data_IF_612387953624
#
_entry.id   IF_612387953624
#
_cell.length_a   1.000
_cell.length_b   1.000
_cell.length_c   1.000
_cell.angle_alpha   90.00
_cell.angle_beta   90.00
_cell.angle_gamma   90.00
#
_symmetry.space_group_name_H-M   'P 1'
#
loop_
_entity.id
_entity.type
_entity.pdbx_description
1 polymer ?
#
# COMPACT_ATOMS: atom_id res chain seq x y z
N UNK A 1 1.42 -15.52 3.73
CA UNK A 1 1.69 -14.32 4.54
C UNK A 1 0.06 -13.73 5.13
N UNK A 2 0.83 -13.01 6.47
CA UNK A 2 -0.14 -12.48 7.54
C UNK A 2 -0.87 -11.20 6.69
N UNK A 3 -2.15 -11.31 6.98
CA UNK A 3 -2.62 -10.01 5.97
C UNK A 3 -3.82 -9.09 7.17
N UNK A 4 -4.34 -7.79 7.20
CA UNK A 4 -5.29 -7.26 7.68
C UNK A 4 -6.45 -7.90 7.06
N UNK A 5 -7.59 -7.63 7.77
CA UNK A 5 -8.74 -7.37 7.76
C UNK A 5 -9.16 -6.38 6.14
N UNK A 6 -9.44 -6.58 5.08
CA UNK A 6 -10.11 -5.55 4.67
C UNK A 6 -11.22 -5.06 5.16
N UNK A 7 -11.12 -3.82 5.09
CA UNK A 7 -12.27 -2.52 5.73
C UNK A 7 -13.89 -2.91 4.68
N UNK A 8 -13.76 -2.96 3.40
CA UNK A 8 -14.73 -3.48 2.60
C UNK A 8 -14.90 -4.76 2.11
N UNK A 9 -15.76 -5.42 1.83
CA UNK A 9 -16.71 -6.49 1.21
C UNK A 9 -16.33 -6.04 -0.69
N UNK A 10 -16.66 -6.90 -1.07
CA UNK A 10 -16.69 -6.61 -2.66
C UNK A 10 -17.92 -6.04 -3.06
N UNK A 11 -19.04 -6.02 -2.26
CA UNK A 11 -20.29 -5.30 -2.31
C UNK A 11 -19.69 -3.33 -2.44
N UNK A 12 -19.65 -3.37 -0.93
CA UNK A 12 -18.89 -2.30 -0.44
C UNK A 12 -17.55 -1.33 -1.56
N UNK A 13 -16.86 -2.12 -1.25
CA UNK A 13 -15.57 -1.88 -2.96
C UNK A 13 -16.40 -0.98 -3.85
N UNK A 14 -17.84 -2.11 -4.40
CA UNK A 14 -17.93 -1.97 -5.71
C UNK A 14 -18.86 -0.64 -5.90
N UNK A 15 -19.86 -0.25 -4.56
CA UNK A 15 -20.21 1.04 -4.23
C UNK A 15 -19.46 1.87 -3.98
N UNK A 16 -18.42 2.00 -3.28
CA UNK A 16 -17.37 2.85 -3.57
C UNK A 16 -16.81 3.22 -4.58
N UNK A 17 -16.61 2.27 -5.77
CA UNK A 17 -15.83 2.34 -7.13
C UNK A 17 -17.08 3.15 -7.73
N UNK A 18 -18.12 2.71 -7.76
CA UNK A 18 -19.54 3.47 -8.83
C UNK A 18 -20.08 4.73 -7.58
N UNK A 19 -19.66 5.38 -6.76
CA UNK A 19 -19.58 6.35 -6.18
C UNK A 19 -18.49 7.59 -6.87
N UNK A 20 -17.30 6.78 -6.70
CA UNK A 20 -16.07 7.69 -7.46
C UNK A 20 -16.33 7.69 -9.41
N UNK A 21 -17.00 6.89 -10.00
CA UNK A 21 -17.28 6.99 -11.18
C UNK A 21 -18.05 8.39 -11.52
N UNK A 22 -19.15 8.51 -10.38
CA UNK A 22 -20.00 9.50 -10.67
C UNK A 22 -20.20 10.94 -10.21
N UNK A 23 -18.52 11.49 -9.90
CA UNK A 23 -17.87 12.55 -9.42
C UNK A 23 -17.34 13.00 -10.65
N UNK A 24 -17.74 14.15 -11.29
CA UNK A 24 -17.26 14.99 -12.37
C UNK A 24 -18.36 15.49 -13.45
N UNK A 25 -18.16 16.56 -13.72
CA UNK A 25 -18.74 17.45 -14.75
C UNK A 25 -19.24 16.78 -16.18
N UNK A 26 -18.44 15.47 -16.66
CA UNK A 26 -18.02 15.18 -17.75
C UNK A 26 -18.28 13.87 -17.95
N UNK A 27 -20.08 13.26 -18.20
CA UNK A 27 -20.18 11.95 -17.98
C UNK A 27 -20.30 11.23 -19.24
N UNK A 28 -18.84 11.22 -19.76
CA UNK A 28 -18.64 9.97 -20.23
C UNK A 28 -19.00 8.80 -19.53
N UNK A 29 -20.11 7.95 -19.98
CA UNK A 29 -20.35 6.86 -18.80
C UNK A 29 -19.47 5.52 -18.60
N UNK A 30 -18.95 5.89 -17.35
CA UNK A 30 -17.70 4.82 -16.95
C UNK A 30 -18.58 4.15 -16.55
N UNK A 31 -18.34 2.74 -16.93
CA UNK A 31 -18.93 1.58 -16.50
C UNK A 31 -17.92 0.58 -15.91
N UNK A 32 -18.23 0.60 -14.33
CA UNK A 32 -17.51 -0.39 -13.63
C UNK A 32 -17.91 -1.78 -14.62
N UNK A 33 -16.81 -2.55 -14.74
CA UNK A 33 -17.01 -4.03 -15.45
C UNK A 33 -16.73 -5.17 -14.21
N UNK A 34 -15.17 -5.48 -13.35
CA UNK A 34 -15.46 -6.22 -12.02
C UNK A 34 -14.58 -5.36 -10.94
N UNK A 35 -14.91 -5.83 -9.94
CA UNK A 35 -13.96 -5.34 -8.77
C UNK A 35 -13.30 -6.85 -8.30
N UNK A 36 -12.56 -6.48 -7.92
CA UNK A 36 -11.30 -7.84 -7.01
C UNK A 36 -10.08 -7.34 -6.17
N UNK A 37 -10.48 -8.34 -5.36
CA UNK A 37 -9.19 -7.61 -3.99
C UNK A 37 -8.25 -8.73 -4.44
N UNK A 38 -7.08 -7.86 -3.94
CA UNK A 38 -5.59 -8.71 -4.21
C UNK A 38 -4.56 -8.31 -3.55
N UNK A 39 -3.56 -8.91 -3.12
CA UNK A 39 -2.89 -8.51 -1.90
C UNK A 39 -1.63 -8.62 -2.91
N UNK A 40 -1.58 -7.49 -2.52
CA UNK A 40 0.84 -7.14 -2.14
C UNK A 40 1.44 -7.48 -1.32
N UNK A 41 2.42 -7.79 -1.40
CA UNK A 41 3.47 -8.12 -0.26
C UNK A 41 4.35 -6.94 0.05
N UNK A 42 4.31 -6.22 1.58
CA UNK A 42 4.76 -5.13 1.85
C UNK A 42 5.59 -5.76 2.68
N UNK A 43 6.72 -4.81 2.58
CA UNK A 43 8.16 -4.91 4.09
C UNK A 43 7.29 -3.97 4.98
N UNK A 44 7.02 -4.06 6.61
CA UNK A 44 6.80 -3.44 7.44
C UNK A 44 8.32 -2.92 8.60
N UNK A 45 8.54 -2.45 8.42
CA UNK A 45 9.53 -1.44 9.08
C UNK A 45 9.01 -0.95 10.98
N UNK A 46 9.64 -1.10 11.55
CA UNK A 46 9.21 -0.26 12.61
C UNK A 46 10.64 0.77 13.15
N UNK A 47 9.96 1.87 13.33
CA UNK A 47 11.04 3.18 13.11
C UNK A 47 10.47 3.94 14.68
N UNK A 48 11.68 3.74 15.41
CA UNK A 48 11.24 4.20 16.98
C UNK A 48 11.66 5.33 16.59
N UNK A 49 10.84 6.30 17.34
CA UNK A 49 10.88 8.05 17.30
C UNK A 49 11.37 8.44 18.53
N UNK A 50 12.43 9.29 19.10
CA UNK A 50 12.40 9.95 20.54
C UNK A 50 11.67 11.21 19.81
N UNK A 51 10.95 11.74 21.14
CA UNK A 51 10.41 13.49 21.30
C UNK A 51 10.81 13.98 22.49
N UNK A 52 10.78 14.68 22.68
CA UNK A 52 10.46 15.14 24.07
C UNK A 52 9.62 14.86 25.43
N UNK A 53 8.62 15.03 24.97
CA UNK A 53 6.96 14.42 25.51
C UNK A 53 7.38 13.16 25.46
N UNK A 54 8.35 12.08 25.16
CA UNK A 54 8.71 10.58 25.28
C UNK A 54 8.98 10.08 23.76
N UNK A 55 8.46 8.57 24.09
CA UNK A 55 9.25 7.57 22.89
C UNK A 55 7.73 7.20 22.50
N UNK A 56 8.36 7.38 21.18
CA UNK A 56 7.33 6.36 20.53
C UNK A 56 7.71 5.45 19.04
N UNK A 57 6.75 5.14 18.18
CA UNK A 57 6.86 4.07 16.90
C UNK A 57 6.61 4.28 16.12
N UNK A 58 7.22 4.73 14.57
CA UNK A 58 6.14 4.72 13.41
C UNK A 58 6.40 3.28 12.59
N UNK A 59 5.10 3.12 12.50
CA UNK A 59 5.27 1.88 11.08
C UNK A 59 5.29 2.51 9.90
N UNK A 60 6.08 2.23 9.22
CA UNK A 60 6.39 2.16 7.77
C UNK A 60 6.66 1.00 6.56
N UNK A 61 5.48 0.87 5.66
CA UNK A 61 5.68 -0.03 4.78
C UNK A 61 5.63 0.38 3.57
N UNK A 62 6.99 -0.59 2.98
CA UNK A 62 7.66 -0.25 1.53
C UNK A 62 7.04 -1.66 1.04
N UNK A 63 6.69 -1.27 -0.50
CA UNK A 63 6.16 -1.91 -0.91
C UNK A 63 7.01 -3.41 -2.10
N UNK A 64 7.17 -4.56 -1.48
CA UNK A 64 7.73 -5.58 -1.93
C UNK A 64 8.01 -5.97 -3.27
N UNK A 65 7.61 -5.25 -4.54
CA UNK A 65 7.58 -5.65 -5.80
C UNK A 65 8.39 -4.63 -6.07
N UNK A 66 8.49 -3.05 -5.79
CA UNK A 66 9.23 -1.88 -6.90
C UNK A 66 9.72 -1.29 -5.55
N UNK A 67 10.01 -1.22 -4.31
CA UNK A 67 10.65 -0.71 -3.28
C UNK A 67 10.00 0.66 -3.08
N UNK A 68 8.79 1.26 -3.24
CA UNK A 68 8.13 2.21 -2.96
C UNK A 68 7.45 2.14 -1.49
N UNK A 69 7.48 3.69 -1.16
CA UNK A 69 6.93 3.43 0.22
C UNK A 69 5.72 3.62 0.29
N UNK A 70 4.92 3.26 1.16
CA UNK A 70 3.58 3.92 1.30
C UNK A 70 3.73 4.15 2.64
N UNK A 71 2.81 5.51 2.83
CA UNK A 71 2.67 6.21 4.12
C UNK A 71 2.16 5.25 5.23
N UNK A 72 2.62 5.65 6.68
CA UNK A 72 2.52 5.20 7.79
C UNK A 72 1.40 4.21 7.87
N UNK A 73 1.71 2.66 8.04
CA UNK A 73 1.07 1.95 8.64
C UNK A 73 0.23 1.94 10.32
N UNK A 74 -1.04 1.77 10.12
CA UNK A 74 -0.99 1.61 11.73
C UNK A 74 -0.71 0.44 12.20
N UNK A 75 0.61 0.82 13.46
CA UNK A 75 0.85 -0.11 14.34
C UNK A 75 -0.28 -1.46 14.97
N UNK A 76 -1.18 -0.79 14.98
CA UNK A 76 -2.35 -1.26 15.37
C UNK A 76 -3.30 -2.38 14.33
N UNK A 77 -2.72 -2.45 13.22
CA UNK A 77 -3.10 -3.22 12.43
C UNK A 77 -3.54 -4.87 12.43
N UNK A 78 -4.75 -5.59 12.80
CA UNK A 78 -4.97 -6.73 13.33
C UNK A 78 -4.82 -7.41 11.77
N UNK A 79 -3.80 -8.22 12.14
CA UNK A 79 -3.51 -8.84 11.48
C UNK A 79 -4.27 -10.54 11.81
N UNK A 80 -4.71 -11.13 10.50
CA UNK A 80 -5.30 -12.30 10.53
C UNK A 80 -4.55 -13.07 9.95
N UNK A 81 -4.48 -14.71 10.67
CA UNK A 81 -3.19 -15.64 10.63
C UNK A 81 -3.71 -17.05 9.34
N UNK A 82 -5.19 -16.03 8.82
CA UNK A 82 -5.58 -16.42 7.28
C UNK A 82 -4.41 -15.66 6.32
N UNK A 83 -3.61 -17.38 5.65
CA UNK A 83 -3.22 -16.58 5.07
C UNK A 83 -3.76 -16.45 3.01
N UNK A 84 -2.93 -14.90 2.89
CA UNK A 84 -3.52 -14.45 1.96
C UNK A 84 -2.79 -14.63 0.94
N UNK A 85 -3.48 -14.98 -0.49
CA UNK A 85 -2.53 -15.68 -1.40
C UNK A 85 -2.13 -14.15 -2.28
N UNK A 86 -0.99 -14.13 -2.50
CA UNK A 86 -0.38 -13.00 -2.91
C UNK A 86 -0.32 -12.68 -4.74
N UNK A 87 -0.58 -11.87 -5.19
CA UNK A 87 -0.87 -11.55 -6.40
C UNK A 87 0.70 -11.41 -7.05
N UNK A 88 1.22 -11.40 -6.69
CA UNK A 88 3.33 -11.51 -6.88
C UNK A 88 4.07 -11.88 -6.01
N UNK A 89 5.09 -12.46 -6.22
CA UNK A 89 5.91 -12.93 -5.25
C UNK A 89 6.88 -11.71 -4.39
N UNK A 90 7.55 -11.08 -3.59
CA UNK A 90 8.36 -10.18 -3.18
C UNK A 90 9.97 -10.17 -4.22
N UNK A 91 10.15 -9.31 -4.98
CA UNK A 91 10.79 -8.92 -5.69
C UNK A 91 12.27 -7.80 -5.29
N UNK A 92 12.01 -7.45 -3.90
CA UNK A 92 13.13 -6.39 -3.66
C UNK A 92 12.78 -7.18 -1.94
N UNK A 93 14.25 -7.07 -1.51
CA UNK A 93 14.63 -7.38 -0.23
C UNK A 93 14.30 -6.17 0.81
N UNK A 94 14.05 -6.81 2.36
CA UNK A 94 14.14 -5.43 3.21
C UNK A 94 15.16 -4.35 3.23
N UNK A 95 16.33 -5.80 3.49
CA UNK A 95 17.53 -4.86 3.11
C UNK A 95 17.86 -3.59 1.93
N UNK A 96 17.69 -3.65 0.94
CA UNK A 96 17.80 -3.30 -0.40
C UNK A 96 16.87 -2.10 -0.52
N UNK A 97 15.69 -1.80 0.42
CA UNK A 97 14.59 -0.30 1.09
C UNK A 97 14.64 0.25 2.22
N UNK A 98 16.01 -0.84 3.41
CA UNK A 98 15.72 0.00 4.34
C UNK A 98 16.49 1.23 4.51
N UNK A 99 16.85 1.85 3.71
CA UNK A 99 17.84 3.21 4.15
C UNK A 99 16.53 3.96 3.41
N UNK A 100 15.74 3.90 1.97
CA UNK A 100 14.74 4.60 1.96
C UNK A 100 13.55 4.64 2.86
N UNK A 101 13.45 3.95 3.36
CA UNK A 101 12.60 3.70 4.71
C UNK A 101 13.02 5.31 6.02
N UNK A 102 13.95 4.67 6.44
CA UNK A 102 14.86 5.25 7.23
C UNK A 102 14.97 6.74 6.88
N UNK A 103 15.27 6.95 5.27
CA UNK A 103 14.97 8.74 4.53
C UNK A 103 13.35 8.97 4.88
N UNK A 104 13.06 8.03 5.01
CA UNK A 104 11.23 9.00 4.65
C UNK A 104 10.49 8.78 5.91
N UNK A 105 10.87 7.47 6.81
CA UNK A 105 10.89 8.35 8.03
C UNK A 105 11.07 9.78 8.98
N UNK A 106 12.76 10.18 8.47
CA UNK A 106 12.54 11.41 8.74
C UNK A 106 12.64 12.02 7.95
N UNK A 107 12.26 12.27 6.88
CA UNK A 107 11.32 13.50 6.35
C UNK A 107 9.91 13.39 7.07
N UNK A 108 9.35 12.89 6.74
CA UNK A 108 8.07 12.89 8.03
C UNK A 108 8.31 13.67 9.52
N UNK A 109 8.73 13.00 10.09
CA UNK A 109 9.80 14.06 11.15
C UNK A 109 10.19 15.54 11.10
N UNK A 110 10.64 15.84 10.12
CA UNK A 110 10.82 16.95 9.35
C UNK A 110 10.01 17.90 9.06
N UNK A 111 9.40 17.05 8.51
CA UNK A 111 8.10 18.24 7.86
C UNK A 111 7.18 18.50 9.66
N UNK A 112 6.66 17.59 10.04
CA UNK A 112 5.77 17.73 11.39
C UNK A 112 6.89 18.60 12.09
N UNK A 113 8.30 18.91 11.91
CA UNK A 113 8.63 19.60 13.01
C UNK A 113 8.80 21.82 12.26
N UNK A 114 8.95 21.27 10.97
CA UNK A 114 8.46 22.77 9.95
C UNK A 114 7.51 23.36 10.33
N UNK A 115 6.26 22.61 10.01
CA UNK A 115 4.63 23.27 10.64
C UNK A 115 4.52 22.93 12.31
N UNK A 116 5.97 23.26 13.39
CA UNK A 116 5.71 23.32 15.00
C UNK A 116 5.20 22.54 15.55
N UNK A 117 4.75 20.90 14.98
CA UNK A 117 3.89 20.13 15.31
C UNK A 117 4.91 19.05 16.13
N UNK A 118 6.03 18.93 16.05
CA UNK A 118 7.00 18.23 16.91
C UNK A 118 8.43 18.48 16.90
N UNK A 119 9.67 18.01 18.05
CA UNK A 119 10.39 17.80 17.93
C UNK A 119 11.29 16.79 17.80
N UNK A 120 10.60 15.99 17.09
CA UNK A 120 10.24 14.31 17.33
C UNK A 120 12.13 13.73 15.58
N UNK A 121 12.38 12.77 16.61
CA UNK A 121 13.55 12.54 16.08
C UNK A 121 13.81 10.72 15.63
N UNK A 122 14.12 10.05 14.39
CA UNK A 122 14.09 9.05 14.08
C UNK A 122 15.17 8.22 14.45
N UNK A 123 15.21 7.23 15.23
CA UNK A 123 16.84 6.71 16.01
C UNK A 123 17.48 5.53 14.89
N UNK A 124 16.42 5.21 14.31
CA UNK A 124 16.83 3.89 13.14
C UNK A 124 15.38 3.55 13.30
N UNK A 125 15.39 2.06 11.96
CA UNK A 125 14.57 1.70 11.72
C UNK A 125 14.90 0.11 11.25
N UNK A 126 13.91 -1.29 12.06
CA UNK A 126 13.93 -2.18 12.05
C UNK A 126 13.50 -2.69 11.13
N UNK A 127 13.06 -3.73 10.50
CA UNK A 127 12.64 -4.93 9.99
C UNK A 127 11.62 -5.69 10.58
N UNK A 128 10.40 -5.34 10.23
CA UNK A 128 9.84 -6.85 11.53
C UNK A 128 9.36 -8.02 10.41
N UNK A 129 8.01 -7.30 9.50
CA UNK A 129 7.76 -8.51 8.61
C UNK A 129 7.47 -8.25 7.26
N UNK A 130 7.11 -8.99 6.38
CA UNK A 130 6.52 -9.14 5.59
C UNK A 130 4.74 -9.58 5.62
N UNK A 131 4.00 -8.51 5.22
CA UNK A 131 2.48 -8.74 5.15
C UNK A 131 2.04 -9.28 3.88
N UNK A 132 1.01 -9.64 3.09
CA UNK A 132 -0.22 -9.17 2.34
C UNK A 132 -0.79 -7.74 2.89
N UNK A 133 -0.87 -7.22 1.88
CA UNK A 133 -1.52 -6.00 1.93
C UNK A 133 -2.89 -5.61 0.93
N UNK A 134 -4.26 -5.90 1.67
CA UNK A 134 -4.91 -5.60 0.59
C UNK A 134 -5.58 -4.43 -0.30
N UNK A 135 -5.53 -4.26 -1.17
CA UNK A 135 -6.31 -3.40 -2.36
C UNK A 135 -7.12 -4.14 -3.41
N UNK A 136 -8.60 -2.93 -2.86
CA UNK A 136 -9.22 -3.41 -4.31
C UNK A 136 -9.38 -2.86 -5.46
N UNK A 137 -9.06 -3.60 -6.46
CA UNK A 137 -8.79 -3.07 -7.84
C UNK A 137 -10.16 -3.04 -8.57
N UNK A 138 -11.10 -1.91 -8.94
CA UNK A 138 -11.72 -1.90 -10.17
C UNK A 138 -11.55 -1.15 -11.18
N UNK A 139 -12.23 -2.38 -12.49
CA UNK A 139 -11.92 -2.19 -13.88
C UNK A 139 -13.13 -1.03 -14.24
N UNK A 140 -12.78 -0.13 -14.70
CA UNK A 140 -13.54 0.40 -15.57
C UNK A 140 -13.15 0.56 -16.91
N UNK A 141 -14.18 0.56 -17.43
CA UNK A 141 -14.46 0.67 -19.34
C UNK A 141 -15.05 2.41 -19.51
N UNK A 142 -14.43 3.11 -20.38
CA UNK A 142 -15.01 4.75 -20.83
C UNK A 142 -14.82 5.11 -22.37
N UNK A 143 -15.86 4.09 -22.86
CA UNK A 143 -15.88 3.74 -24.82
C UNK A 143 -14.86 2.79 -25.10
N UNK A 144 -13.65 3.00 -25.46
CA UNK A 144 -12.90 2.27 -26.45
C UNK A 144 -11.77 1.70 -25.00
N UNK A 145 -11.95 2.76 -23.85
CA UNK A 145 -10.85 2.49 -22.58
C UNK A 145 -10.96 1.75 -21.45
N UNK A 146 -9.78 1.39 -21.16
CA UNK A 146 -9.98 -0.02 -19.79
C UNK A 146 -8.96 0.76 -19.04
N UNK A 147 -9.64 1.34 -17.49
CA UNK A 147 -8.71 1.60 -16.94
C UNK A 147 -9.09 1.23 -15.11
N UNK A 148 -7.71 1.63 -14.28
CA UNK A 148 -7.95 0.59 -12.98
C UNK A 148 -8.04 2.23 -12.23
N UNK A 149 -9.45 1.68 -10.97
CA UNK A 149 -9.29 2.54 -9.78
C UNK A 149 -8.14 1.50 -8.74
N UNK A 150 -7.89 2.09 -7.67
CA UNK A 150 -6.94 1.19 -6.84
C UNK A 150 -7.90 1.83 -5.11
N UNK A 151 -8.88 1.00 -4.43
CA UNK A 151 -8.90 1.37 -2.91
C UNK A 151 -7.80 0.98 -2.37
N UNK A 152 -7.33 1.25 -1.06
CA UNK A 152 -6.75 0.67 -0.03
C UNK A 152 -7.75 -0.47 0.87
N UNK A 153 -7.73 -1.55 0.95
CA UNK A 153 -8.49 -2.41 1.62
C UNK A 153 -8.57 -2.43 2.82
N UNK A 154 -7.39 -1.43 3.34
CA UNK A 154 -7.79 -1.04 5.54
C UNK A 154 -8.33 0.51 5.24
N UNK A 155 -8.00 0.87 4.51
CA UNK A 155 -9.04 2.47 4.90
C UNK A 155 -10.27 2.65 4.35
N UNK A 156 -10.02 2.01 2.65
CA UNK A 156 -11.40 1.89 2.18
C UNK A 156 -10.90 3.24 1.38
N UNK A 157 -10.33 3.62 1.09
CA UNK A 157 -9.79 5.38 0.06
C UNK A 157 -9.29 5.02 -0.96
N UNK A 158 -9.79 6.12 -1.77
CA UNK A 158 -8.93 5.81 -3.38
C UNK A 158 -7.32 6.15 -3.04
N UNK A 159 -6.49 5.20 -3.53
CA UNK A 159 -5.23 5.67 -4.04
C UNK A 159 -4.45 6.55 -4.65
N UNK A 160 -3.22 7.15 -4.64
CA UNK A 160 -2.96 7.71 -5.50
C UNK A 160 -2.18 6.90 -6.80
N UNK A 161 -1.96 7.60 -7.99
CA UNK A 161 -1.57 7.63 -9.12
C UNK A 161 -0.18 6.45 -9.01
N UNK A 162 0.80 6.81 -7.85
CA UNK A 162 2.03 6.14 -7.33
C UNK A 162 1.46 4.85 -7.32
N UNK A 163 0.29 4.04 -6.15
CA UNK A 163 -0.04 3.36 -5.61
C UNK A 163 -0.40 2.20 -6.91
N UNK A 164 -1.49 2.75 -7.86
CA UNK A 164 -1.79 2.57 -8.97
C UNK A 164 -0.42 1.78 -9.60
N UNK A 165 0.48 2.57 -9.85
CA UNK A 165 1.65 2.25 -10.68
C UNK A 165 2.04 0.65 -10.38
N UNK A 166 2.21 0.71 -8.67
CA UNK A 166 3.14 -0.39 -7.72
C UNK A 166 1.99 -1.57 -8.26
N UNK A 167 0.46 -1.41 -8.18
CA UNK A 167 -0.73 -2.41 -8.21
C UNK A 167 -0.80 -3.38 -9.59
N UNK A 168 -0.39 -2.26 -10.57
CA UNK A 168 0.13 -2.39 -12.11
C UNK A 168 1.60 -3.21 -12.30
N UNK A 169 2.22 -2.81 -11.67
CA UNK A 169 3.40 -3.90 -11.62
C UNK A 169 2.94 -4.86 -11.40
N UNK A 170 2.38 -4.74 -10.15
CA UNK A 170 2.39 -6.44 -9.41
C UNK A 170 1.69 -7.43 -10.14
N UNK A 171 1.07 -6.94 -10.72
CA UNK A 171 0.50 -7.64 -11.73
C UNK A 171 0.44 -8.05 -12.81
N UNK A 172 1.52 -7.36 -13.25
CA UNK A 172 2.38 -7.88 -15.04
C UNK A 172 3.35 -8.96 -14.23
N UNK A 173 4.17 -8.67 -13.23
CA UNK A 173 5.42 -9.90 -12.37
C UNK A 173 4.19 -11.17 -12.15
N UNK A 174 3.04 -11.32 -12.00
CA UNK A 174 2.56 -12.13 -11.73
C UNK A 174 2.50 -12.85 -12.83
N UNK A 175 1.84 -12.48 -14.27
CA UNK A 175 2.28 -12.97 -15.75
C UNK A 175 3.07 -13.54 -16.10
N UNK A 176 4.34 -13.00 -15.17
CA UNK A 176 5.82 -13.61 -15.71
C UNK A 176 5.95 -15.06 -14.90
N UNK A 177 5.76 -16.17 -15.54
CA UNK A 177 6.55 -17.31 -14.92
C UNK A 177 7.90 -16.95 -14.12
N UNK A 178 8.20 -17.04 -12.80
CA UNK A 178 9.19 -17.18 -11.92
C UNK A 178 10.47 -17.67 -12.92
N UNK A 179 11.48 -16.82 -13.23
CA UNK A 179 12.50 -17.39 -13.85
C UNK A 179 13.26 -18.28 -12.47
N UNK A 180 13.91 -19.85 -12.73
CA UNK A 180 14.46 -20.02 -11.72
C UNK A 180 15.63 -18.79 -11.43
N UNK A 181 15.95 -18.66 -10.64
CA UNK A 181 17.33 -17.53 -9.93
C UNK A 181 17.89 -19.34 -9.58
N UNK A 182 18.84 -19.65 -10.36
CA UNK A 182 19.62 -20.42 -9.53
C UNK A 182 20.71 -19.93 -8.37
N UNK A 183 20.96 -20.58 -7.32
CA UNK A 183 21.60 -20.35 -6.41
C UNK A 183 22.79 -19.01 -6.91
#
# INVERSE_FOLDING_TARGET
MRSPIPRLDSEGAAGRFQRLLRRGLWRRAKRLRRVELVYLPFHLFLCPVWNPDGEGVVSIAADAVTGEMIASIDDRLELTARRAELVCAPRVSPSSVREKVLDHARWSCLEKRMFGLSSAQVLGCQYRETIAYPFWIGYVESGKLLDIHVLDGVSGQETGAKLKRVVLTAMLCAEEKPKDFAE
#
